data_IF_877101012905
#
_entry.id   IF_877101012905
#
_cell.length_a   1.000
_cell.length_b   1.000
_cell.length_c   1.000
_cell.angle_alpha   90.00
_cell.angle_beta   90.00
_cell.angle_gamma   90.00
#
_symmetry.space_group_name_H-M   'P 1'
#
loop_
_entity.id
_entity.type
_entity.pdbx_description
1 polymer ?
#
# COMPACT_ATOMS: atom_id res chain seq x y z
N UNK A 1 42.28 -7.59 -9.40
CA UNK A 1 41.56 -8.27 -8.63
C UNK A 1 40.66 -6.98 -7.72
N UNK A 2 39.46 -6.09 -7.73
CA UNK A 2 38.72 -5.70 -7.23
C UNK A 2 37.51 -5.97 -6.80
N UNK A 3 36.99 -5.83 -5.68
CA UNK A 3 35.86 -5.57 -5.10
C UNK A 3 34.68 -6.72 -4.97
N UNK A 4 34.51 -7.66 -4.53
CA UNK A 4 33.27 -8.09 -4.12
C UNK A 4 32.22 -6.73 -3.48
N UNK A 5 31.57 -6.27 -4.45
CA UNK A 5 30.29 -4.71 -3.86
C UNK A 5 29.34 -6.13 -3.39
N UNK A 6 28.38 -5.93 -2.87
CA UNK A 6 27.43 -6.06 -1.90
C UNK A 6 26.76 -7.08 -1.96
N UNK A 7 27.88 -8.09 -0.88
CA UNK A 7 26.94 -9.33 0.04
C UNK A 7 25.60 -8.62 0.55
N UNK A 8 24.58 -8.83 -0.17
CA UNK A 8 23.04 -8.63 0.01
C UNK A 8 22.65 -9.77 1.49
N UNK A 9 22.62 -9.50 2.36
CA UNK A 9 22.46 -10.75 3.86
C UNK A 9 21.29 -11.47 3.13
N UNK A 10 21.45 -12.74 3.22
CA UNK A 10 20.58 -13.84 2.80
C UNK A 10 19.56 -13.90 3.75
N UNK A 11 18.59 -13.35 3.73
CA UNK A 11 17.26 -13.40 4.55
C UNK A 11 16.57 -11.85 4.65
N UNK A 12 17.29 -11.00 4.46
CA UNK A 12 16.26 -9.99 3.69
C UNK A 12 15.48 -9.63 2.55
N UNK A 13 13.90 -9.97 3.03
CA UNK A 13 13.16 -10.10 2.17
C UNK A 13 13.08 -11.21 0.54
N UNK A 14 13.40 -12.45 1.47
CA UNK A 14 12.97 -13.30 0.09
C UNK A 14 12.33 -12.81 -0.66
N UNK A 15 12.75 -13.29 -2.55
CA UNK A 15 11.85 -12.52 -3.83
C UNK A 15 10.58 -13.50 -3.48
N UNK A 16 9.60 -12.61 -3.60
CA UNK A 16 7.71 -12.91 -3.74
C UNK A 16 8.26 -14.29 -4.71
N UNK A 17 7.22 -15.24 -3.90
CA UNK A 17 7.40 -17.01 -4.61
C UNK A 17 6.77 -16.27 -5.64
N UNK A 18 7.09 -16.94 -6.67
CA UNK A 18 6.25 -16.60 -8.27
C UNK A 18 4.82 -17.61 -8.02
N UNK A 19 4.37 -18.20 -7.10
CA UNK A 19 2.96 -18.36 -7.25
C UNK A 19 2.51 -17.88 -6.00
N UNK A 20 2.66 -17.38 -5.34
CA UNK A 20 1.88 -16.14 -4.41
C UNK A 20 0.98 -15.11 -4.72
N UNK A 21 0.04 -15.43 -5.13
CA UNK A 21 -0.59 -14.29 -5.51
C UNK A 21 -0.51 -13.31 -4.86
N UNK A 22 -1.20 -13.41 -3.61
CA UNK A 22 -1.04 -12.31 -2.99
C UNK A 22 0.25 -11.63 -2.31
N UNK A 23 0.96 -12.17 -2.41
CA UNK A 23 2.40 -11.43 -2.45
C UNK A 23 3.30 -10.54 -4.14
N UNK A 24 3.07 -10.92 -5.08
CA UNK A 24 2.82 -9.97 -6.51
C UNK A 24 1.64 -9.29 -6.34
N UNK A 25 0.43 -9.16 -5.91
CA UNK A 25 -0.52 -8.17 -6.01
C UNK A 25 -0.24 -7.20 -4.41
N UNK A 26 0.57 -7.83 -3.91
CA UNK A 26 0.35 -6.74 -2.88
C UNK A 26 2.32 -5.74 -3.10
N UNK A 27 3.44 -6.35 -3.88
CA UNK A 27 3.90 -5.73 -4.82
C UNK A 27 3.30 -4.79 -5.74
N UNK A 28 2.73 -5.05 -6.74
CA UNK A 28 2.10 -4.29 -7.95
C UNK A 28 1.48 -2.71 -6.52
N UNK A 29 0.42 -3.31 -5.77
CA UNK A 29 0.28 -1.79 -5.25
C UNK A 29 1.16 -0.94 -4.31
N UNK A 30 2.40 -1.64 -3.69
CA UNK A 30 3.43 -0.80 -3.08
C UNK A 30 4.29 0.08 -4.59
N UNK A 31 4.70 -0.64 -5.58
CA UNK A 31 4.95 -0.05 -6.84
C UNK A 31 4.18 1.29 -7.54
N UNK A 32 2.64 0.90 -7.35
CA UNK A 32 1.70 2.14 -7.87
C UNK A 32 2.10 3.25 -6.93
N UNK A 33 2.24 2.71 -5.42
CA UNK A 33 2.17 4.32 -4.80
C UNK A 33 3.72 4.68 -4.80
N UNK A 34 4.76 3.80 -5.11
CA UNK A 34 6.16 4.48 -5.14
C UNK A 34 6.14 5.04 -6.85
N UNK A 35 5.38 5.37 -7.62
CA UNK A 35 5.59 5.86 -9.12
C UNK A 35 4.56 6.71 -8.54
N UNK A 36 3.84 7.44 -7.67
CA UNK A 36 2.89 7.94 -7.26
C UNK A 36 3.95 8.80 -6.70
N UNK A 37 5.16 8.71 -6.14
CA UNK A 37 5.95 9.57 -5.34
C UNK A 37 5.41 9.75 -3.59
N UNK A 38 4.71 8.85 -3.12
CA UNK A 38 3.92 8.45 -2.42
C UNK A 38 4.15 8.01 -1.16
N UNK A 39 4.91 6.75 -1.14
CA UNK A 39 6.18 6.27 -0.28
C UNK A 39 7.27 6.98 -0.16
N UNK A 40 7.14 7.42 0.95
CA UNK A 40 8.74 7.95 1.77
C UNK A 40 9.22 6.69 3.06
N UNK A 41 10.56 7.23 2.94
CA UNK A 41 11.50 6.81 4.09
C UNK A 41 10.96 5.84 5.59
N UNK A 42 9.70 7.35 5.53
CA UNK A 42 9.38 6.74 7.15
C UNK A 42 8.48 5.67 7.17
N UNK A 43 7.86 5.13 5.70
CA UNK A 43 6.77 4.10 5.60
C UNK A 43 7.38 2.76 4.98
N UNK A 44 8.44 2.88 4.90
CA UNK A 44 9.45 1.63 5.23
C UNK A 44 9.10 0.22 5.46
N UNK A 45 8.77 0.39 7.40
CA UNK A 45 8.30 -0.26 8.11
C UNK A 45 7.14 -1.24 7.72
N UNK A 46 6.35 -0.25 7.15
CA UNK A 46 4.99 -0.31 6.75
C UNK A 46 4.85 -1.30 5.38
N UNK A 47 5.73 -0.81 4.46
CA UNK A 47 5.66 -1.60 3.82
C UNK A 47 6.22 -3.08 3.41
N UNK A 48 6.82 -3.29 4.29
CA UNK A 48 7.46 -4.69 4.41
C UNK A 48 6.71 -5.17 5.48
N UNK A 49 6.06 -5.01 6.30
CA UNK A 49 5.31 -5.35 7.34
C UNK A 49 3.73 -6.11 6.08
N UNK A 50 3.46 -5.05 4.71
CA UNK A 50 2.41 -5.57 3.77
C UNK A 50 2.86 -6.65 3.24
N UNK A 51 4.32 -6.66 2.88
CA UNK A 51 5.00 -7.65 2.12
C UNK A 51 5.34 -9.06 2.93
N UNK A 52 5.17 -9.04 4.04
CA UNK A 52 5.40 -9.97 5.08
C UNK A 52 4.00 -10.41 5.04
N UNK A 53 2.88 -10.06 5.33
CA UNK A 53 1.70 -10.37 5.79
C UNK A 53 1.03 -10.79 4.38
N UNK A 54 1.18 -10.47 3.24
CA UNK A 54 0.70 -11.05 1.82
C UNK A 54 1.83 -12.82 1.74
N UNK A 55 2.37 -12.43 2.38
CA UNK A 55 3.44 -13.59 1.64
C UNK A 55 2.23 -15.13 2.98
N UNK A 56 2.81 -14.69 3.95
CA UNK A 56 1.76 -15.38 5.03
C UNK A 56 0.39 -15.81 4.69
N UNK A 57 -0.23 -14.85 4.42
CA UNK A 57 -1.72 -14.92 3.69
C UNK A 57 -1.67 -15.87 2.68
N UNK A 58 -1.05 -15.27 1.44
CA UNK A 58 -0.75 -16.57 0.45
C UNK A 58 -0.55 -18.18 0.78
N UNK A 59 0.86 -18.29 1.82
CA UNK A 59 1.13 -19.55 2.09
C UNK A 59 0.50 -20.26 2.88
N UNK A 60 -0.72 -19.56 3.62
CA UNK A 60 -2.37 -19.98 4.53
C UNK A 60 -2.72 -20.78 3.98
N UNK A 61 -3.47 -19.72 3.01
CA UNK A 61 -4.04 -19.90 1.75
C UNK A 61 -3.61 -21.44 1.06
N UNK A 62 -2.46 -21.26 0.58
CA UNK A 62 -2.10 -22.56 0.03
C UNK A 62 -2.14 -23.92 0.54
N UNK A 63 -1.95 -23.80 2.19
CA UNK A 63 -1.84 -25.09 3.52
C UNK A 63 -3.42 -25.62 3.41
N UNK A 64 -4.71 -24.25 3.25
CA UNK A 64 -5.70 -24.80 3.73
C UNK A 64 -6.15 -24.32 4.82
N UNK A 65 -5.26 -23.39 5.51
CA UNK A 65 -5.16 -22.90 6.99
C UNK A 65 -5.89 -22.21 6.59
N UNK A 66 -7.46 -22.11 6.86
CA UNK A 66 -8.56 -20.81 7.01
C UNK A 66 -8.23 -19.73 7.69
N UNK A 67 -7.93 -20.29 9.16
CA UNK A 67 -7.82 -19.37 10.60
C UNK A 67 -6.84 -18.34 10.42
N UNK A 68 -5.18 -19.30 9.69
CA UNK A 68 -4.58 -18.11 9.65
C UNK A 68 -4.22 -17.30 8.08
N UNK A 69 -4.95 -18.22 7.59
CA UNK A 69 -5.30 -16.69 6.43
C UNK A 69 -6.35 -15.79 6.92
N UNK A 70 -7.47 -16.00 7.66
CA UNK A 70 -7.86 -14.84 8.36
C UNK A 70 -7.44 -13.92 9.22
N UNK A 71 -6.42 -14.53 10.15
CA UNK A 71 -6.05 -13.26 10.78
C UNK A 71 -4.99 -12.38 9.78
N UNK A 72 -4.00 -13.30 9.07
CA UNK A 72 -3.02 -12.57 8.36
C UNK A 72 -4.00 -11.93 7.07
N UNK A 73 -5.00 -11.78 6.52
CA UNK A 73 -5.56 -11.25 5.88
C UNK A 73 -6.18 -9.72 6.66
N UNK A 74 -6.40 -9.87 7.76
CA UNK A 74 -6.76 -9.08 8.93
C UNK A 74 -6.07 -7.58 8.68
N UNK A 75 -5.09 -8.30 9.22
CA UNK A 75 -4.25 -7.69 9.62
C UNK A 75 -3.07 -6.54 8.43
N UNK A 76 -3.55 -7.79 7.34
CA UNK A 76 -3.17 -7.41 5.99
C UNK A 76 -3.75 -5.90 5.39
N UNK A 77 -5.23 -5.56 5.90
CA UNK A 77 -6.17 -5.01 5.89
C UNK A 77 -5.56 -3.79 5.84
N UNK A 78 -5.58 -4.22 7.74
CA UNK A 78 -5.15 -2.62 8.84
C UNK A 78 -3.88 -2.06 8.49
N UNK A 79 -2.73 -2.94 7.79
CA UNK A 79 -1.77 -2.68 7.42
C UNK A 79 -1.54 -1.76 6.03
N UNK A 80 -2.37 -2.02 4.97
CA UNK A 80 -2.86 -1.48 3.94
C UNK A 80 -3.65 0.10 3.94
N UNK A 81 -4.18 0.20 4.56
CA UNK A 81 -5.05 1.19 5.56
C UNK A 81 -4.29 2.44 5.91
N UNK A 82 -3.26 1.87 6.48
CA UNK A 82 -1.95 2.54 7.13
C UNK A 82 -0.93 3.27 5.63
N UNK A 83 -1.22 2.67 5.57
CA UNK A 83 -0.38 3.07 3.87
C UNK A 83 -0.87 4.71 3.23
N UNK A 84 0.06 5.37 2.44
CA UNK A 84 -0.37 6.57 2.17
C UNK A 84 -1.91 5.98 0.50
N UNK A 85 -2.82 7.09 1.02
CA UNK A 85 -3.79 6.45 -0.20
C UNK A 85 -3.38 7.73 -1.53
N UNK A 86 -3.37 7.29 -2.44
CA UNK A 86 -3.37 8.32 -3.43
C UNK A 86 -4.72 9.34 -2.79
N UNK A 87 -4.78 10.67 -2.97
CA UNK A 87 -6.02 11.42 -3.28
C UNK A 87 -6.94 11.26 -3.70
N UNK A 88 -8.19 10.33 -3.71
CA UNK A 88 -9.20 10.76 -5.07
C UNK A 88 -9.83 12.15 -4.75
N UNK A 89 -9.24 12.42 -6.21
CA UNK A 89 -9.16 13.85 -6.75
C UNK A 89 -10.70 13.76 -6.76
N UNK A 90 -11.46 14.69 -5.73
CA UNK A 90 -12.35 15.76 -5.99
C UNK A 90 -13.36 16.39 -4.75
N UNK A 91 -12.91 16.05 -3.42
CA UNK A 91 -13.52 16.62 -2.86
C UNK A 91 -13.26 18.18 -2.44
N UNK A 92 -12.51 18.35 -2.78
CA UNK A 92 -11.67 20.20 -2.25
C UNK A 92 -12.12 20.63 -4.35
N UNK A 93 -11.93 20.11 -4.59
CA UNK A 93 -12.29 20.62 -6.50
C UNK A 93 -13.78 20.87 -6.03
N UNK A 94 -14.44 19.73 -5.63
CA UNK A 94 -16.40 20.04 -5.92
C UNK A 94 -16.54 21.09 -4.47
N UNK A 95 -15.49 21.02 -3.68
CA UNK A 95 -16.05 22.58 -2.60
C UNK A 95 -15.66 23.83 -3.21
N UNK A 96 -14.89 23.61 -3.59
CA UNK A 96 -14.40 25.03 -4.70
C UNK A 96 -15.43 25.41 -5.73
N UNK A 97 -15.93 24.64 -6.56
CA UNK A 97 -16.76 24.69 -7.43
C UNK A 97 -18.24 24.84 -6.78
N UNK A 98 -18.56 24.48 -5.43
CA UNK A 98 -19.68 25.03 -5.00
C UNK A 98 -19.51 26.53 -4.30
N UNK A 99 -17.95 26.93 -3.63
CA UNK A 99 -18.01 27.80 -3.41
C UNK A 99 -17.76 29.23 -4.35
N UNK A 100 -17.36 28.88 -5.27
CA UNK A 100 -17.50 29.57 -6.94
C UNK A 100 -19.31 29.74 -7.32
N UNK A 101 -19.95 28.79 -7.16
CA UNK A 101 -21.26 28.84 -7.38
C UNK A 101 -22.22 29.62 -6.60
N UNK A 102 -21.94 30.08 -5.12
CA UNK A 102 -22.40 30.70 -4.46
C UNK A 102 -22.77 32.51 -5.09
N UNK A 103 -23.69 33.12 -5.66
CA UNK A 103 -23.73 34.29 -6.02
C UNK A 103 -23.60 34.60 -4.93
N UNK A 104 -22.62 35.66 -4.29
CA UNK A 104 -23.18 36.79 -3.55
C UNK A 104 -24.70 37.39 -3.55
N UNK A 105 -25.58 37.21 -2.51
CA UNK A 105 -26.86 37.63 -2.54
C UNK A 105 -26.92 39.29 -1.93
N UNK A 106 -26.13 39.86 -2.43
CA UNK A 106 -25.96 41.02 -2.26
C UNK A 106 -27.36 41.68 -2.70
N UNK A 107 -27.97 43.07 -1.45
CA UNK A 107 -28.84 43.27 -1.63
C UNK A 107 -30.15 43.66 -2.52
N UNK A 108 -30.90 43.82 -2.10
CA UNK A 108 -31.95 45.04 -2.37
C UNK A 108 -33.09 44.21 -1.75
N UNK A 109 -33.36 46.14 -1.20
CA UNK A 109 -34.26 46.89 0.08
C UNK A 109 -34.57 46.81 1.26
#
# INVERSE_FOLDING_TARGET
MAGKMDEFLPGMAGAPDPENKLAIAAEKYIEALQSMDLIQSHHVLKVELVRGLATVAGKAASKGQAAAMAMASAQLREAMDDLPQPMEGDEFSKLMEELKRTPQTEDTH
#
